data_IF_862374310121
#
_entry.id   IF_862374310121
#
_cell.length_a   1.000
_cell.length_b   1.000
_cell.length_c   1.000
_cell.angle_alpha   90.00
_cell.angle_beta   90.00
_cell.angle_gamma   90.00
#
_symmetry.space_group_name_H-M   'P 1'
#
loop_
_entity.id
_entity.type
_entity.pdbx_description
1 polymer ?
#
# COMPACT_ATOMS: atom_id res chain seq x y z
N UNK A 1 8.03 -21.69 -11.94
CA UNK A 1 7.08 -21.56 -10.34
C UNK A 1 6.74 -20.02 -10.72
N UNK A 2 5.83 -19.88 -11.47
CA UNK A 2 5.06 -18.55 -11.24
C UNK A 2 4.05 -17.97 -10.69
N UNK A 3 4.18 -17.66 -9.27
CA UNK A 3 3.17 -17.66 -8.23
C UNK A 3 2.28 -16.91 -9.07
N UNK A 4 0.72 -17.05 -8.92
CA UNK A 4 -0.28 -16.40 -9.46
C UNK A 4 -0.19 -15.05 -8.44
N UNK A 5 -0.21 -14.08 -9.73
CA UNK A 5 0.15 -12.44 -9.47
C UNK A 5 -0.73 -12.32 -8.59
N UNK A 6 -1.40 -12.37 -7.64
CA UNK A 6 -2.21 -11.77 -6.90
C UNK A 6 -2.26 -10.13 -6.93
N UNK A 7 -3.94 -10.03 -7.53
CA UNK A 7 -4.43 -8.81 -7.34
C UNK A 7 -4.90 -8.29 -6.35
N UNK A 8 -4.42 -7.05 -6.07
CA UNK A 8 -3.90 -6.24 -5.45
C UNK A 8 -4.29 -4.95 -5.71
N UNK A 9 -5.43 -4.06 -4.53
CA UNK A 9 -5.78 -2.72 -5.33
C UNK A 9 -5.37 -1.79 -3.65
N UNK A 10 -4.64 -0.59 -4.32
CA UNK A 10 -4.36 0.55 -3.56
C UNK A 10 -5.38 1.46 -3.98
N UNK A 11 -6.17 1.79 -2.41
CA UNK A 11 -7.50 2.51 -2.30
C UNK A 11 -6.66 4.10 -2.59
N UNK A 12 -6.76 5.13 -2.93
CA UNK A 12 -6.50 6.19 -2.67
C UNK A 12 -8.20 6.99 -2.29
N UNK A 13 -7.89 7.13 -0.74
CA UNK A 13 -9.10 8.38 -0.47
C UNK A 13 -8.73 9.99 -0.69
N UNK A 14 -9.01 10.66 -1.32
CA UNK A 14 -9.28 12.13 -1.22
C UNK A 14 -8.74 12.68 0.21
N UNK A 15 -8.14 13.43 0.59
CA UNK A 15 -7.41 13.66 1.84
C UNK A 15 -7.35 15.69 1.64
N UNK A 16 -7.65 15.96 2.88
CA UNK A 16 -7.45 17.61 2.92
C UNK A 16 -5.96 18.15 3.13
N UNK A 17 -5.56 18.84 2.84
CA UNK A 17 -4.40 19.35 3.00
C UNK A 17 -4.04 19.66 4.53
N UNK A 18 -3.45 19.42 5.32
CA UNK A 18 -3.05 19.25 7.01
C UNK A 18 -3.84 18.06 7.45
N UNK A 19 -4.67 17.34 6.76
CA UNK A 19 -5.32 16.13 7.67
C UNK A 19 -4.09 14.98 7.15
N UNK A 20 -4.33 13.92 8.23
CA UNK A 20 -3.87 12.75 7.87
C UNK A 20 -4.27 11.77 7.08
N UNK A 21 -3.58 11.28 5.79
CA UNK A 21 -3.38 10.94 4.44
C UNK A 21 -3.38 8.87 5.14
N UNK A 22 -4.69 8.11 4.57
CA UNK A 22 -4.27 7.00 5.06
C UNK A 22 -4.41 6.04 3.74
N UNK A 23 -3.69 5.03 3.56
CA UNK A 23 -3.33 4.40 2.53
C UNK A 23 -4.12 3.11 2.52
N UNK A 24 -4.99 2.00 1.96
CA UNK A 24 -5.15 1.23 2.29
C UNK A 24 -5.13 -0.18 1.01
N UNK A 25 -4.38 -1.17 1.62
CA UNK A 25 -3.92 -2.02 0.57
C UNK A 25 -5.10 -3.18 0.68
N UNK A 26 -5.99 -3.27 0.26
CA UNK A 26 -6.89 -4.50 0.06
C UNK A 26 -6.61 -5.71 -1.07
N UNK A 27 -6.03 -6.93 -0.54
CA UNK A 27 -6.29 -8.00 -1.03
C UNK A 27 -7.99 -8.56 -1.10
N UNK A 28 -8.20 -9.88 -1.78
CA UNK A 28 -9.20 -11.13 -1.69
C UNK A 28 -9.16 -11.59 -0.25
N UNK A 29 -10.69 -12.04 0.09
CA UNK A 29 -10.64 -12.36 1.47
C UNK A 29 -10.10 -13.95 1.07
N UNK A 30 -9.90 -14.51 0.10
CA UNK A 30 -9.54 -16.11 -0.08
C UNK A 30 -7.90 -16.15 0.47
N UNK A 31 -7.06 -15.03 0.28
CA UNK A 31 -5.65 -14.78 0.59
C UNK A 31 -5.49 -13.74 1.64
N UNK A 32 -6.11 -13.34 1.90
CA UNK A 32 -6.19 -11.90 3.59
C UNK A 32 -5.61 -12.20 4.66
N UNK A 33 -5.33 -13.59 4.69
CA UNK A 33 -5.09 -14.10 6.48
C UNK A 33 -3.22 -14.76 6.45
N UNK A 34 -3.42 -14.61 4.36
CA UNK A 34 -1.87 -15.28 4.22
C UNK A 34 -0.90 -14.04 4.02
N UNK A 35 -1.05 -13.01 3.51
CA UNK A 35 -0.23 -11.58 2.90
C UNK A 35 -0.03 -10.61 4.35
N UNK A 36 0.74 -10.40 4.35
CA UNK A 36 1.37 -8.74 4.74
C UNK A 36 1.79 -7.68 3.71
N UNK A 37 1.95 -6.70 4.08
CA UNK A 37 1.94 -5.72 3.39
C UNK A 37 3.90 -5.35 3.79
N UNK A 38 4.69 -6.10 2.73
CA UNK A 38 6.00 -5.69 2.85
C UNK A 38 6.56 -4.32 2.79
N UNK A 39 6.35 -3.50 1.50
CA UNK A 39 6.49 -2.14 1.60
C UNK A 39 5.96 -1.01 0.24
N UNK A 40 5.98 -0.11 0.30
CA UNK A 40 4.83 0.72 -0.44
C UNK A 40 5.90 1.26 -1.31
N UNK A 41 5.20 1.71 -2.58
CA UNK A 41 6.66 2.37 -3.44
C UNK A 41 5.25 3.22 -4.24
N UNK A 42 6.59 4.53 -4.32
CA UNK A 42 5.65 5.72 -5.08
C UNK A 42 6.39 6.14 -5.77
N UNK A 43 6.05 6.11 -7.34
CA UNK A 43 6.67 6.28 -8.80
C UNK A 43 8.28 5.47 -8.79
N UNK A 44 9.50 5.65 -8.18
CA UNK A 44 10.60 5.04 -8.29
C UNK A 44 11.02 4.85 -6.69
N UNK A 45 10.18 5.28 -5.56
CA UNK A 45 10.74 5.48 -4.25
C UNK A 45 10.12 4.75 -3.57
N UNK A 46 11.02 3.85 -2.67
CA UNK A 46 10.40 3.31 -1.36
C UNK A 46 9.78 4.20 -0.31
N UNK A 47 8.61 3.92 0.41
CA UNK A 47 8.46 5.02 1.06
C UNK A 47 8.48 4.71 2.76
N UNK A 48 9.46 4.86 3.12
CA UNK A 48 9.81 4.17 4.91
C UNK A 48 8.63 5.07 5.54
N UNK A 49 8.58 4.32 6.62
CA UNK A 49 7.30 5.59 7.72
C UNK A 49 8.80 6.01 8.33
N UNK A 50 8.45 7.23 8.36
CA UNK A 50 9.16 8.57 9.10
C UNK A 50 10.09 8.90 8.21
N UNK A 51 10.15 8.99 6.76
CA UNK A 51 11.28 10.02 6.01
C UNK A 51 10.33 11.01 5.88
N UNK A 52 10.32 12.36 6.56
CA UNK A 52 9.77 13.66 6.49
C UNK A 52 11.05 14.19 5.40
N UNK A 53 11.24 13.82 4.17
CA UNK A 53 11.37 14.97 3.20
C UNK A 53 11.47 16.40 3.71
N UNK A 54 12.99 16.99 4.32
CA UNK A 54 13.05 18.03 4.62
C UNK A 54 13.29 19.37 3.73
#
# INVERSE_FOLDING_TARGET
>A
LTVPAYDVRVNRSPVIEGCNAVLSCTAREDVKEHLTVTSWYRDDAILLPGSIDT
#
